data_IF_438116752877
#
_entry.id   IF_438116752877
#
_cell.length_a   1.000
_cell.length_b   1.000
_cell.length_c   1.000
_cell.angle_alpha   90.00
_cell.angle_beta   90.00
_cell.angle_gamma   90.00
#
_symmetry.space_group_name_H-M   'P 1'
#
loop_
_entity.id
_entity.type
_entity.pdbx_description
1 polymer ?
#
# COMPACT_ATOMS: atom_id res chain seq x y z
N UNK A 1 -8.71 32.13 1.94
CA UNK A 1 -9.48 31.06 1.95
C UNK A 1 -9.95 30.42 3.89
N UNK A 2 -9.19 31.03 4.68
CA UNK A 2 -9.65 31.14 5.88
C UNK A 2 -10.73 32.30 5.95
N UNK A 3 -9.36 33.44 6.26
CA UNK A 3 -9.72 35.02 6.19
C UNK A 3 -11.40 34.95 5.12
N UNK A 4 -11.04 34.87 3.61
CA UNK A 4 -12.13 35.60 3.30
C UNK A 4 -13.48 34.74 3.27
N UNK A 5 -13.02 33.26 3.49
CA UNK A 5 -14.21 32.48 3.29
C UNK A 5 -14.63 31.06 4.20
N UNK A 6 -14.09 31.61 5.94
CA UNK A 6 -14.15 30.74 6.58
C UNK A 6 -13.87 29.23 6.81
N UNK A 7 -12.91 28.90 6.15
CA UNK A 7 -11.90 27.66 5.84
C UNK A 7 -11.37 27.36 7.15
N UNK A 8 -11.73 25.81 7.84
CA UNK A 8 -10.73 25.68 8.43
C UNK A 8 -9.37 24.99 8.55
N UNK A 9 -8.58 25.67 9.37
CA UNK A 9 -7.33 24.80 9.10
C UNK A 9 -6.59 24.37 10.39
N UNK A 10 -7.52 24.41 11.21
CA UNK A 10 -7.05 23.79 12.52
C UNK A 10 -6.22 22.14 12.46
N UNK A 11 -7.03 21.12 11.59
CA UNK A 11 -6.94 20.01 11.50
C UNK A 11 -5.03 19.90 10.17
N UNK A 12 -4.93 21.31 9.17
CA UNK A 12 -4.16 20.99 8.64
C UNK A 12 -2.75 20.94 8.85
N UNK A 13 -2.81 22.50 10.36
CA UNK A 13 -1.65 22.60 11.41
C UNK A 13 -1.12 21.90 11.64
N UNK A 14 -1.85 21.01 12.42
CA UNK A 14 -1.53 19.54 13.04
C UNK A 14 -0.79 18.82 12.45
N UNK A 15 -0.64 18.64 10.76
CA UNK A 15 0.23 17.82 10.30
C UNK A 15 0.76 18.32 9.44
N UNK A 16 0.67 19.75 8.97
CA UNK A 16 1.18 20.42 8.05
C UNK A 16 3.12 19.92 8.18
N UNK A 17 3.82 19.71 9.06
CA UNK A 17 5.52 19.40 8.84
C UNK A 17 5.57 18.26 8.57
N UNK A 18 4.86 17.02 9.00
CA UNK A 18 4.81 15.29 8.26
C UNK A 18 4.78 15.66 6.98
N UNK A 19 4.05 16.50 6.01
CA UNK A 19 3.79 16.71 4.94
C UNK A 19 4.75 17.61 3.95
N UNK A 20 4.88 18.69 4.53
CA UNK A 20 5.41 19.77 4.01
C UNK A 20 7.27 20.46 4.48
N UNK A 21 7.91 19.45 4.51
CA UNK A 21 9.57 19.54 4.36
C UNK A 21 10.49 20.71 4.00
N UNK A 22 11.47 21.23 4.53
CA UNK A 22 12.25 21.95 3.81
C UNK A 22 12.79 21.36 2.27
N UNK A 23 12.92 19.96 2.41
CA UNK A 23 13.33 19.29 1.24
C UNK A 23 12.86 18.06 1.25
N UNK A 24 11.34 18.13 -0.16
CA UNK A 24 10.89 17.67 -0.27
C UNK A 24 11.01 17.06 -1.47
N UNK A 25 10.23 15.54 -1.18
CA UNK A 25 10.20 14.85 -2.52
C UNK A 25 9.17 14.51 -3.37
N UNK A 26 9.44 14.60 -4.84
CA UNK A 26 7.98 14.31 -5.32
C UNK A 26 7.30 15.19 -6.28
N UNK A 27 6.05 14.78 -7.02
CA UNK A 27 5.78 16.17 -8.17
C UNK A 27 4.77 16.98 -8.15
N UNK A 28 4.89 17.06 -6.55
CA UNK A 28 3.80 18.09 -6.32
C UNK A 28 4.44 18.01 -4.39
N UNK A 29 3.48 19.35 -3.85
CA UNK A 29 3.93 19.62 -1.93
C UNK A 29 2.18 19.28 -1.76
N UNK A 30 1.80 20.28 -2.15
CA UNK A 30 -0.27 20.62 -1.92
C UNK A 30 -0.81 20.80 -3.67
N UNK A 31 -2.20 20.52 -3.57
CA UNK A 31 -2.88 20.32 -4.47
C UNK A 31 -4.07 21.08 -3.05
N UNK A 32 -4.90 22.15 -3.86
CA UNK A 32 -6.18 22.44 -3.40
C UNK A 32 -6.96 22.12 -4.03
N UNK A 33 -8.69 22.24 -3.63
CA UNK A 33 -9.59 21.91 -4.60
C UNK A 33 -10.89 22.77 -3.95
N UNK A 34 -11.99 23.24 -4.38
CA UNK A 34 -12.99 24.22 -4.10
C UNK A 34 -14.51 23.37 -4.79
N UNK A 35 -15.42 23.32 -3.75
CA UNK A 35 -16.37 22.85 -4.43
C UNK A 35 -17.63 23.51 -3.91
N UNK A 36 -18.05 23.43 -5.15
CA UNK A 36 -19.04 24.65 -5.27
C UNK A 36 -20.49 23.80 -5.42
N UNK A 37 -21.55 24.05 -4.07
CA UNK A 37 -23.02 23.88 -4.27
C UNK A 37 -24.05 24.81 -4.28
N UNK A 38 -25.19 24.44 -5.30
CA UNK A 38 -26.20 26.08 -5.15
C UNK A 38 -26.61 26.39 -3.57
N UNK A 39 -26.31 27.34 -3.60
CA UNK A 39 -26.90 27.87 -2.03
C UNK A 39 -26.07 27.80 -1.27
N UNK A 40 -24.82 27.45 -1.55
CA UNK A 40 -24.02 27.25 -0.51
C UNK A 40 -22.69 27.95 -0.22
N UNK A 41 -21.76 28.24 0.54
CA UNK A 41 -20.60 28.81 0.94
C UNK A 41 -19.27 27.31 -0.08
N UNK A 42 -18.26 28.37 -1.03
CA UNK A 42 -17.59 27.03 -1.25
C UNK A 42 -17.03 26.58 0.15
N UNK A 43 -16.66 25.25 -0.09
CA UNK A 43 -16.12 24.41 0.51
C UNK A 43 -14.29 24.24 -0.09
N UNK A 44 -13.81 23.80 1.06
CA UNK A 44 -12.22 24.32 0.82
C UNK A 44 -11.35 22.63 1.52
N UNK A 45 -10.63 22.03 0.14
CA UNK A 45 -9.90 20.32 0.44
C UNK A 45 -8.48 20.45 0.54
N UNK A 46 -7.24 20.51 1.23
CA UNK A 46 -5.97 20.19 0.76
C UNK A 46 -5.74 18.72 0.35
N UNK A 47 -4.76 18.95 -0.09
CA UNK A 47 -4.28 17.69 -0.94
C UNK A 47 -3.07 17.33 -0.47
N UNK A 48 -1.75 16.56 0.34
CA UNK A 48 -0.38 16.90 0.22
C UNK A 48 -0.38 15.60 0.09
N UNK A 49 1.22 15.21 -0.10
CA UNK A 49 1.57 13.96 -0.63
C UNK A 49 2.68 13.40 0.43
N UNK A 50 1.83 12.33 0.03
CA UNK A 50 2.72 11.18 1.42
C UNK A 50 4.44 10.95 1.25
N UNK A 51 4.44 11.01 0.20
CA UNK A 51 5.69 10.88 -0.55
C UNK A 51 6.53 11.62 -0.39
N UNK A 52 6.66 13.03 0.63
CA UNK A 52 7.35 13.96 1.01
C UNK A 52 8.84 13.71 1.40
N UNK A 53 9.37 12.57 1.96
CA UNK A 53 10.28 12.02 2.60
C UNK A 53 10.62 10.98 0.92
N UNK A 54 10.31 10.99 0.24
CA UNK A 54 10.27 9.57 -0.57
C UNK A 54 9.05 8.56 -0.16
N UNK A 55 9.23 7.33 -1.14
CA UNK A 55 8.15 6.53 -1.69
C UNK A 55 8.01 5.80 0.09
N UNK A 56 9.40 4.93 0.91
CA UNK A 56 9.12 4.20 1.45
C UNK A 56 8.97 4.53 3.06
N UNK A 57 8.66 6.06 3.11
CA UNK A 57 8.09 6.76 4.03
C UNK A 57 6.84 6.97 4.06
N UNK A 58 5.82 6.56 2.90
CA UNK A 58 4.82 7.24 3.03
C UNK A 58 3.48 6.66 3.84
N UNK A 59 4.17 5.60 4.62
CA UNK A 59 3.07 4.80 5.70
C UNK A 59 3.50 5.06 6.61
N UNK A 60 4.86 5.33 7.16
CA UNK A 60 4.87 6.38 8.50
C UNK A 60 4.35 7.63 8.50
N UNK A 61 4.59 8.47 7.49
CA UNK A 61 3.77 9.55 7.33
C UNK A 61 2.05 9.59 7.56
N UNK A 62 2.07 8.70 6.96
CA UNK A 62 0.37 8.63 7.07
C UNK A 62 -0.15 8.25 8.49
N UNK A 63 0.57 7.08 8.69
CA UNK A 63 0.10 6.53 10.04
C UNK A 63 0.22 7.65 11.31
N UNK A 64 1.44 8.52 11.46
CA UNK A 64 1.20 9.36 12.29
C UNK A 64 0.60 10.38 12.20
N UNK A 65 0.27 11.34 10.69
CA UNK A 65 -1.25 11.87 10.67
C UNK A 65 -2.29 11.58 11.16
N UNK A 66 -2.65 10.15 10.61
CA UNK A 66 -3.72 9.49 11.83
C UNK A 66 -3.81 9.66 13.15
N UNK A 67 -2.60 9.50 13.71
CA UNK A 67 -2.63 9.57 15.03
C UNK A 67 -3.24 10.82 15.63
N UNK A 68 -2.15 11.57 15.28
CA UNK A 68 -2.19 13.21 15.33
C UNK A 68 -3.37 13.59 14.72
N UNK A 69 -4.56 13.53 14.74
CA UNK A 69 -5.91 13.85 14.28
C UNK A 69 -6.87 12.92 14.76
N UNK A 70 -5.85 12.09 16.03
CA UNK A 70 -7.24 11.35 16.69
C UNK A 70 -7.64 9.61 15.38
N UNK A 71 -7.64 9.39 14.42
CA UNK A 71 -7.90 8.04 14.02
C UNK A 71 -6.70 6.91 13.97
N UNK A 72 -6.15 6.39 15.37
CA UNK A 72 -5.70 5.52 15.64
C UNK A 72 -6.10 4.19 14.69
N UNK A 73 -7.12 4.09 15.17
CA UNK A 73 -8.03 2.90 15.40
C UNK A 73 -8.40 2.17 13.77
N UNK A 74 -7.88 3.43 12.65
CA UNK A 74 -8.48 3.59 11.63
C UNK A 74 -7.08 2.85 10.54
N UNK A 75 -6.12 2.60 11.16
CA UNK A 75 -4.36 2.23 10.05
C UNK A 75 -4.74 0.93 9.96
N UNK A 76 -4.94 -0.01 10.52
CA UNK A 76 -5.24 -1.64 10.45
C UNK A 76 -6.16 -1.70 9.54
N UNK A 77 -7.47 -0.95 8.87
CA UNK A 77 -8.39 -0.93 8.10
C UNK A 77 -8.21 -0.15 6.62
N UNK A 78 -7.17 0.43 6.52
CA UNK A 78 -6.53 1.34 5.21
C UNK A 78 -5.60 0.52 4.85
N UNK A 79 -4.76 -0.06 6.04
CA UNK A 79 -3.71 -1.35 5.38
C UNK A 79 -4.23 -2.19 4.10
N UNK A 80 -5.98 -2.74 4.43
CA UNK A 80 -6.18 -3.89 3.80
C UNK A 80 -6.51 -3.17 2.16
N UNK A 81 -6.44 -1.61 2.39
CA UNK A 81 -6.87 -0.96 0.60
C UNK A 81 -5.49 -0.99 0.57
N UNK A 82 -4.28 -1.32 1.11
CA UNK A 82 -3.26 -1.24 0.39
C UNK A 82 -2.74 -2.80 0.45
N UNK A 83 -3.54 -3.68 0.45
CA UNK A 83 -3.06 -4.92 0.57
C UNK A 83 -1.50 -5.65 -0.40
N UNK A 84 -1.91 -5.04 -1.59
CA UNK A 84 -0.73 -5.48 -2.08
C UNK A 84 0.42 -4.77 -2.56
N UNK A 85 0.97 -4.21 -1.35
CA UNK A 85 2.07 -3.58 -0.97
C UNK A 85 2.22 -2.01 -2.11
N UNK A 86 3.07 -1.21 -1.73
CA UNK A 86 3.69 -0.18 -1.83
C UNK A 86 4.20 -0.10 -3.69
N UNK A 87 4.49 -1.12 -3.69
CA UNK A 87 4.88 -1.19 -5.41
C UNK A 87 3.85 -1.18 -5.98
N UNK A 88 2.36 -2.16 -5.75
CA UNK A 88 1.11 -2.47 -6.62
C UNK A 88 0.06 -1.23 -6.12
N UNK A 89 0.08 -0.86 -4.57
CA UNK A 89 -0.96 0.13 -4.08
C UNK A 89 -0.21 1.56 -3.21
N UNK A 90 -0.06 2.38 -3.69
CA UNK A 90 1.03 3.19 -3.33
C UNK A 90 0.11 4.29 -2.81
N UNK A 91 0.34 4.67 -1.39
CA UNK A 91 -0.28 5.75 -0.82
C UNK A 91 0.47 7.46 -1.76
N UNK A 92 -0.59 7.71 -2.09
CA UNK A 92 -0.30 8.88 -3.31
C UNK A 92 -1.41 9.91 -2.78
N UNK A 93 -1.78 9.80 -2.44
CA UNK A 93 -2.58 11.26 -1.71
C UNK A 93 -2.88 11.08 -0.25
N UNK A 94 -2.99 12.43 0.81
CA UNK A 94 -3.51 12.47 1.65
C UNK A 94 -4.33 14.02 2.15
N UNK A 95 -5.65 13.51 2.30
CA UNK A 95 -6.13 15.10 2.36
C UNK A 95 -7.24 15.28 3.14
N UNK A 96 -7.78 16.61 3.12
CA UNK A 96 -8.20 17.15 4.17
C UNK A 96 -9.41 17.81 3.60
N UNK A 97 -10.71 17.71 4.10
CA UNK A 97 -11.90 18.68 4.00
C UNK A 97 -11.60 19.80 5.07
N UNK A 98 -11.32 21.25 4.57
CA UNK A 98 -11.10 22.46 5.31
C UNK A 98 -12.47 23.23 5.99
N UNK A 99 -13.06 22.12 6.53
CA UNK A 99 -14.72 22.81 7.09
C UNK A 99 -14.93 22.39 8.60
N UNK A 100 -15.45 23.28 9.94
CA UNK A 100 -15.70 23.18 10.64
C UNK A 100 -17.04 22.43 10.92
N UNK A 101 -16.74 21.03 10.86
CA UNK A 101 -17.51 20.15 10.89
C UNK A 101 -17.56 18.67 11.53
N UNK A 102 -18.02 18.25 12.04
CA UNK A 102 -17.74 16.88 12.67
C UNK A 102 -18.14 15.87 11.68
N UNK A 103 -18.29 16.19 10.29
CA UNK A 103 -18.37 15.10 9.44
C UNK A 103 -17.07 15.66 8.33
N UNK A 104 -16.41 16.72 8.91
CA UNK A 104 -15.46 16.93 8.17
C UNK A 104 -14.36 15.58 7.73
N UNK A 105 -14.14 15.63 6.97
CA UNK A 105 -13.12 13.61 6.35
C UNK A 105 -11.83 14.18 6.33
N UNK A 106 -10.73 12.69 6.64
CA UNK A 106 -9.79 12.92 6.23
C UNK A 106 -9.77 11.96 5.29
N UNK A 107 -9.12 11.69 4.15
CA UNK A 107 -8.98 10.75 3.21
C UNK A 107 -7.65 10.58 2.73
N UNK A 108 -7.38 9.10 2.56
CA UNK A 108 -6.29 8.60 1.92
C UNK A 108 -6.77 8.05 0.71
N UNK A 109 -5.63 8.44 0.12
CA UNK A 109 -5.83 7.76 -1.26
C UNK A 109 -4.35 6.62 -1.64
N UNK A 110 -5.21 5.69 -2.25
CA UNK A 110 -3.98 4.31 -2.75
C UNK A 110 -4.25 4.61 -4.46
N UNK A 111 -2.67 4.34 -4.92
CA UNK A 111 -2.77 4.57 -6.35
C UNK A 111 -2.68 2.79 -6.52
N UNK A 112 -3.38 2.02 -7.89
CA UNK A 112 -3.62 0.62 -7.75
C UNK A 112 -2.58 0.25 -9.23
N UNK A 113 -1.68 -0.23 -9.34
CA UNK A 113 -1.06 -0.38 -10.18
C UNK A 113 -0.85 -1.59 -10.67
N UNK A 114 -1.68 -2.14 -11.92
CA UNK A 114 -1.93 -3.62 -13.11
C UNK A 114 -3.37 -3.92 -12.14
N UNK A 115 -4.47 -3.01 -11.60
CA UNK A 115 -5.28 -3.70 -10.74
C UNK A 115 -6.29 -4.34 -11.62
N UNK A 116 -6.93 -5.32 -11.56
CA UNK A 116 -7.81 -5.99 -11.87
C UNK A 116 -9.15 -5.83 -10.62
N UNK A 117 -10.38 -5.80 -11.43
CA UNK A 117 -11.83 -5.67 -10.84
C UNK A 117 -11.88 -5.77 -9.66
N UNK A 118 -11.36 -7.36 -9.52
CA UNK A 118 -11.47 -8.17 -8.30
C UNK A 118 -10.27 -7.12 -6.89
N UNK A 119 -9.35 -6.87 -7.60
CA UNK A 119 -8.23 -6.45 -6.18
C UNK A 119 -9.13 -5.07 -5.32
N UNK A 120 -9.70 -4.25 -6.79
CA UNK A 120 -9.77 -3.22 -6.43
C UNK A 120 -11.55 -3.37 -5.60
N UNK A 121 -12.06 -4.11 -6.06
CA UNK A 121 -13.56 -4.39 -4.75
C UNK A 121 -12.91 -4.79 -3.61
N UNK A 122 -11.79 -5.14 -3.60
CA UNK A 122 -11.20 -5.85 -2.13
C UNK A 122 -10.87 -4.56 -1.25
N UNK A 123 -10.65 -3.63 -1.99
CA UNK A 123 -9.35 -2.88 -1.57
C UNK A 123 -11.41 -2.11 -0.99
N UNK A 124 -11.68 -2.13 -1.66
CA UNK A 124 -13.23 -1.12 -1.09
C UNK A 124 -13.80 -2.05 -0.22
N UNK A 125 -13.50 -3.24 -0.16
CA UNK A 125 -14.50 -4.21 0.86
C UNK A 125 -14.80 -3.52 2.67
N UNK A 126 -13.18 -3.18 2.71
CA UNK A 126 -13.37 -2.37 4.83
C UNK A 126 -14.28 -1.45 4.53
N UNK A 127 -14.55 -0.75 3.58
CA UNK A 127 -15.26 0.42 4.28
C UNK A 127 -17.33 0.16 4.51
N UNK A 128 -17.75 0.94 5.35
CA UNK A 128 -18.90 0.97 5.66
C UNK A 128 -19.70 0.94 5.06
N UNK A 129 -19.43 1.73 3.79
CA UNK A 129 -20.85 1.88 2.21
C UNK A 129 -20.89 0.58 1.70
N UNK A 130 -20.39 -0.20 1.88
CA UNK A 130 -19.55 -1.33 0.54
C UNK A 130 -20.87 -1.77 0.42
N UNK A 131 -20.88 -2.50 -0.63
CA UNK A 131 -21.87 -3.32 -1.37
C UNK A 131 -21.17 -4.06 -1.93
N UNK A 132 -21.18 -5.68 -1.92
CA UNK A 132 -20.52 -6.54 -3.08
C UNK A 132 -21.26 -6.63 -4.68
N UNK A 133 -20.38 -6.65 -4.76
CA UNK A 133 -20.49 -6.68 -6.65
C UNK A 133 -19.95 -5.47 -7.36
N UNK A 134 -20.83 -4.15 -6.41
CA UNK A 134 -20.69 -3.16 -7.23
C UNK A 134 -19.63 -2.48 -7.91
N UNK A 135 -18.48 -2.16 -7.03
CA UNK A 135 -17.30 -1.59 -7.57
C UNK A 135 -16.65 -2.68 -8.77
N UNK A 136 -16.74 -4.13 -8.44
CA UNK A 136 -16.30 -4.67 -9.75
C UNK A 136 -17.03 -4.56 -11.20
N UNK A 137 -18.41 -4.53 -10.85
CA UNK A 137 -19.51 -4.25 -12.13
C UNK A 137 -18.82 -2.58 -12.67
N UNK A 138 -18.69 -1.76 -11.65
CA UNK A 138 -18.32 -0.22 -12.18
C UNK A 138 -17.11 -0.52 -12.68
N UNK A 139 -15.71 -1.03 -12.45
CA UNK A 139 -14.70 -1.52 -12.79
C UNK A 139 -14.52 -1.67 -14.17
N UNK A 140 -15.45 -3.11 -14.32
CA UNK A 140 -15.44 -3.78 -15.21
C UNK A 140 -15.94 -2.20 -16.67
N UNK A 141 -17.20 -1.99 -16.83
CA UNK A 141 -17.86 -1.19 -17.09
C UNK A 141 -17.03 0.28 -17.45
N UNK A 142 -16.27 0.96 -16.83
CA UNK A 142 -15.16 2.37 -16.99
C UNK A 142 -14.12 1.46 -17.60
N UNK A 143 -13.71 0.19 -17.36
CA UNK A 143 -12.18 -0.45 -18.12
C UNK A 143 -12.03 -0.85 -19.43
N UNK A 144 -13.62 -0.92 -19.80
CA UNK A 144 -13.85 -1.97 -21.14
C UNK A 144 -13.74 -3.50 -20.39
N UNK A 145 -13.10 -3.92 -21.69
CA UNK A 145 -12.82 -5.60 -22.04
C UNK A 145 -11.69 -6.13 -21.55
N UNK A 146 -10.72 -4.96 -20.21
CA UNK A 146 -9.42 -5.14 -19.73
C UNK A 146 -10.31 -6.05 -19.13
N UNK A 147 -8.91 -6.87 -18.39
CA UNK A 147 -8.63 -7.57 -16.59
C UNK A 147 -7.46 -6.76 -15.97
N UNK A 148 -6.69 -6.52 -16.86
CA UNK A 148 -5.81 -5.88 -16.24
C UNK A 148 -6.15 -3.89 -16.24
N UNK A 149 -6.19 -2.71 -15.34
CA UNK A 149 -5.56 -1.64 -15.68
C UNK A 149 -4.77 -1.51 -15.49
N UNK A 150 -3.76 -1.64 -16.67
CA UNK A 150 -2.07 -1.50 -16.50
C UNK A 150 -1.74 -0.29 -16.92
N UNK A 151 -2.48 0.41 -18.40
CA UNK A 151 -2.49 1.85 -19.09
C UNK A 151 -2.53 2.82 -18.01
N UNK A 152 -2.84 3.14 -17.03
CA UNK A 152 -2.79 4.23 -16.14
C UNK A 152 -3.55 3.67 -14.95
N UNK A 153 -2.96 3.93 -13.44
CA UNK A 153 -3.38 2.81 -12.24
C UNK A 153 -3.96 3.83 -11.93
N UNK A 154 -5.37 2.71 -11.36
CA UNK A 154 -6.09 3.33 -10.72
C UNK A 154 -6.34 4.11 -9.52
N UNK A 155 -7.22 4.67 -8.78
CA UNK A 155 -7.28 5.20 -7.35
C UNK A 155 -8.79 4.49 -6.62
N UNK A 156 -8.38 4.07 -5.14
CA UNK A 156 -9.11 4.03 -4.21
C UNK A 156 -8.77 5.50 -3.39
N UNK A 157 -9.93 5.56 -3.03
CA UNK A 157 -9.90 7.10 -1.55
C UNK A 157 -10.92 6.34 -1.00
N UNK A 158 -10.23 6.29 1.26
CA UNK A 158 -10.65 6.01 1.75
C UNK A 158 -11.41 7.34 2.48
N UNK A 159 -12.66 7.18 2.62
CA UNK A 159 -12.67 8.75 3.59
C UNK A 159 -13.12 8.63 4.96
N UNK A 160 -12.51 8.90 6.60
CA UNK A 160 -12.48 8.69 7.41
C UNK A 160 -13.36 10.09 8.25
N UNK A 161 -14.14 9.86 9.56
CA UNK A 161 -14.50 10.66 10.04
C UNK A 161 -14.47 10.89 11.45
N UNK A 162 -14.49 11.82 12.58
CA UNK A 162 -14.20 11.72 13.81
C UNK A 162 -14.94 10.49 14.54
N UNK A 163 -14.14 9.59 15.21
CA UNK A 163 -14.51 8.08 16.16
C UNK A 163 -14.38 6.98 14.69
N UNK A 164 -14.39 7.15 13.64
CA UNK A 164 -14.15 6.12 12.18
C UNK A 164 -12.90 4.88 12.97
N UNK A 165 -13.50 3.87 12.96
CA UNK A 165 -12.28 2.96 12.70
C UNK A 165 -12.18 2.41 12.03
N UNK A 166 -13.02 2.41 10.83
CA UNK A 166 -13.34 2.28 9.23
C UNK A 166 -13.48 3.13 8.20
N UNK A 167 -13.07 3.32 7.00
CA UNK A 167 -14.00 4.58 6.17
C UNK A 167 -15.14 4.21 6.10
N UNK A 168 -15.90 5.26 6.33
CA UNK A 168 -17.62 5.65 5.94
C UNK A 168 -17.58 5.40 5.01
N UNK A 169 -16.81 5.57 4.18
CA UNK A 169 -16.91 5.08 2.10
C UNK A 169 -16.12 5.03 1.84
N UNK A 170 -15.32 4.13 0.81
CA UNK A 170 -14.36 4.14 0.02
C UNK A 170 -14.31 4.37 -1.46
N UNK A 171 -13.84 5.43 -2.09
CA UNK A 171 -14.33 5.78 -3.52
C UNK A 171 -13.43 5.47 -4.32
N UNK A 172 -13.79 4.09 -5.43
CA UNK A 172 -12.90 4.18 -6.67
C UNK A 172 -12.74 5.09 -7.69
N UNK A 173 -11.64 4.97 -8.44
CA UNK A 173 -11.07 5.88 -9.37
C UNK A 173 -10.71 5.18 -10.59
N UNK A 174 -10.91 5.18 -11.75
CA UNK A 174 -11.22 4.71 -13.39
C UNK A 174 -10.55 5.99 -13.93
N UNK A 175 -9.24 5.59 -14.76
CA UNK A 175 -9.01 6.92 -15.51
C UNK A 175 -9.18 6.53 -16.59
N UNK A 176 -10.88 6.88 -17.04
CA UNK A 176 -11.20 5.92 -18.08
C UNK A 176 -10.59 6.68 -19.79
N UNK A 177 -10.36 7.51 -19.92
CA UNK A 177 -9.37 7.86 -20.77
C UNK A 177 -8.21 7.33 -21.14
N UNK A 178 -7.61 6.24 -20.26
CA UNK A 178 -6.43 5.40 -20.48
C UNK A 178 -7.23 4.13 -21.18
N UNK A 179 -8.10 3.91 -20.92
CA UNK A 179 -9.17 2.26 -21.32
C UNK A 179 -9.93 2.40 -22.55
N UNK A 180 -10.05 3.85 -23.33
CA UNK A 180 -11.08 4.33 -24.23
C UNK A 180 -10.12 4.78 -25.49
N UNK A 181 -10.55 4.70 -27.17
CA UNK A 181 -9.66 5.66 -28.14
C UNK A 181 -9.70 6.80 -28.38
N UNK A 182 -10.94 7.72 -27.75
CA UNK A 182 -11.41 8.76 -27.70
C UNK A 182 -12.83 9.06 -26.89
N UNK A 183 -12.94 10.37 -26.71
CA UNK A 183 -14.41 11.00 -25.50
C UNK A 183 -15.17 10.51 -25.81
N UNK A 184 -15.82 10.47 -27.17
CA UNK A 184 -16.64 9.84 -27.60
C UNK A 184 -17.35 8.20 -26.92
N UNK A 185 -15.98 7.80 -27.40
CA UNK A 185 -16.36 6.32 -26.27
C UNK A 185 -16.37 6.26 -24.85
N UNK A 186 -15.81 7.24 -24.31
CA UNK A 186 -15.55 7.88 -22.60
C UNK A 186 -17.27 8.09 -22.75
N UNK A 187 -17.55 8.86 -23.63
CA UNK A 187 -19.45 9.16 -23.15
C UNK A 187 -19.99 8.22 -23.56
N UNK A 188 -20.20 6.86 -24.33
CA UNK A 188 -20.87 6.12 -24.45
C UNK A 188 -21.34 5.13 -23.37
N UNK A 189 -19.73 4.75 -22.49
CA UNK A 189 -19.23 4.08 -21.61
C UNK A 189 -19.93 4.37 -20.91
N UNK A 190 -20.10 6.11 -20.07
CA UNK A 190 -20.75 6.35 -18.61
C UNK A 190 -22.19 6.30 -18.97
N UNK A 191 -22.71 6.89 -20.16
CA UNK A 191 -23.40 6.89 -20.68
C UNK A 191 -24.89 5.54 -20.49
N UNK A 192 -24.49 4.54 -20.94
CA UNK A 192 -24.56 3.53 -20.43
C UNK A 192 -24.53 2.76 -19.14
N UNK A 193 -23.81 3.22 -18.80
CA UNK A 193 -23.55 2.70 -17.04
C UNK A 193 -24.57 3.43 -16.24
N UNK A 194 -24.94 4.51 -16.26
CA UNK A 194 -26.25 5.34 -16.06
C UNK A 194 -27.41 4.93 -16.12
N UNK A 195 -27.64 4.45 -17.25
CA UNK A 195 -29.02 3.80 -18.20
C UNK A 195 -28.65 2.71 -17.19
N UNK A 196 -28.26 1.87 -16.98
CA UNK A 196 -28.58 0.38 -16.61
C UNK A 196 -28.58 0.74 -15.21
N UNK A 197 -28.16 1.43 -14.78
CA UNK A 197 -28.04 1.11 -13.11
C UNK A 197 -29.30 2.22 -12.77
N UNK A 198 -30.13 2.90 -13.77
CA UNK A 198 -31.45 3.78 -13.31
C UNK A 198 -31.15 5.08 -12.86
N UNK A 199 -29.80 5.58 -13.57
CA UNK A 199 -29.55 6.77 -13.07
C UNK A 199 -29.85 7.79 -14.03
N UNK A 200 -30.59 9.24 -13.92
CA UNK A 200 -30.66 9.68 -15.29
C UNK A 200 -29.41 10.33 -16.05
N UNK A 201 -29.11 10.09 -17.59
CA UNK A 201 -28.10 10.22 -18.03
C UNK A 201 -27.88 11.46 -18.59
N UNK A 202 -28.44 12.63 -18.45
CA UNK A 202 -29.26 13.49 -19.49
C UNK A 202 -28.08 14.94 -18.54
N UNK A 203 -27.97 15.24 -17.48
CA UNK A 203 -27.57 16.15 -16.93
C UNK A 203 -25.63 15.89 -16.86
N UNK A 204 -25.40 14.84 -17.35
CA UNK A 204 -23.82 14.13 -17.67
C UNK A 204 -23.29 14.31 -19.31
N UNK A 205 -24.46 14.25 -19.81
CA UNK A 205 -24.52 14.26 -21.67
C UNK A 205 -24.77 16.14 -21.54
N UNK A 206 -25.15 16.95 -20.95
CA UNK A 206 -25.29 17.94 -21.04
C UNK A 206 -24.08 18.86 -20.61
N UNK A 207 -23.37 18.28 -19.35
CA UNK A 207 -22.15 18.94 -18.66
C UNK A 207 -20.92 18.30 -20.19
N UNK A 208 -20.72 17.40 -20.35
CA UNK A 208 -19.92 16.58 -21.40
C UNK A 208 -19.80 17.71 -22.45
N UNK A 209 -21.38 17.53 -23.43
CA UNK A 209 -21.75 18.59 -24.44
C UNK A 209 -21.31 19.90 -23.94
N UNK A 210 -21.22 20.56 -23.42
CA UNK A 210 -21.36 22.12 -23.09
C UNK A 210 -19.82 22.23 -22.75
N UNK A 211 -18.96 21.71 -21.74
CA UNK A 211 -17.88 21.37 -21.50
C UNK A 211 -16.71 21.31 -22.93
N UNK A 212 -17.06 20.56 -24.11
CA UNK A 212 -16.21 20.35 -24.61
C UNK A 212 -16.15 21.50 -25.98
N UNK A 213 -14.75 21.45 -26.05
CA UNK A 213 -14.26 22.59 -27.34
C UNK A 213 -13.86 22.02 -28.63
N UNK A 214 -14.51 20.66 -28.64
CA UNK A 214 -13.75 20.14 -29.97
C UNK A 214 -15.66 18.86 -29.99
N UNK A 215 -15.20 18.21 -31.76
CA UNK A 215 -15.93 17.02 -31.27
C UNK A 215 -15.19 16.19 -30.48
N UNK A 216 -15.99 14.92 -30.32
CA UNK A 216 -15.53 14.34 -28.81
C UNK A 216 -14.91 12.88 -29.30
N UNK A 217 -14.76 12.52 -30.40
CA UNK A 217 -14.04 12.07 -31.52
C UNK A 217 -12.55 11.74 -32.39
N UNK A 218 -12.74 13.20 -32.05
CA UNK A 218 -10.96 14.35 -32.15
C UNK A 218 -9.65 13.44 -31.44
N UNK A 219 -10.24 13.31 -30.27
CA UNK A 219 -9.06 13.27 -28.85
C UNK A 219 -9.51 12.38 -28.20
N UNK A 220 -8.21 12.23 -27.00
CA UNK A 220 -8.83 11.64 -25.80
C UNK A 220 -8.37 12.74 -24.62
N UNK A 221 -8.65 12.51 -23.49
CA UNK A 221 -8.30 12.73 -22.51
C UNK A 221 -9.17 13.98 -21.22
N UNK A 222 -10.36 14.30 -22.27
CA UNK A 222 -10.88 15.56 -21.96
C UNK A 222 -11.90 14.98 -20.72
N UNK A 223 -11.83 13.80 -20.77
CA UNK A 223 -12.81 13.28 -19.88
C UNK A 223 -11.51 12.43 -19.19
N UNK A 224 -11.22 12.46 -18.14
CA UNK A 224 -9.74 11.93 -17.43
C UNK A 224 -10.11 10.81 -16.68
N UNK A 225 -11.69 10.93 -15.45
CA UNK A 225 -11.24 10.36 -14.18
C UNK A 225 -12.81 9.84 -14.65
N UNK A 226 -13.74 8.90 -14.17
CA UNK A 226 -14.55 8.67 -13.74
C UNK A 226 -14.58 7.91 -11.87
N UNK A 227 -15.38 8.29 -11.15
CA UNK A 227 -15.04 8.11 -9.57
C UNK A 227 -16.53 7.30 -9.36
N UNK A 228 -16.51 6.09 -8.43
CA UNK A 228 -17.93 5.38 -8.11
C UNK A 228 -17.36 5.30 -6.27
N UNK A 229 -18.64 5.75 -5.78
CA UNK A 229 -19.04 5.52 -4.27
C UNK A 229 -20.11 5.02 -3.77
N UNK A 230 -20.74 4.71 -2.69
CA UNK A 230 -21.87 4.76 -2.04
C UNK A 230 -21.85 5.77 -1.37
N UNK A 231 -23.13 6.70 -1.16
CA UNK A 231 -23.28 8.13 0.43
C UNK A 231 -24.63 7.62 0.38
N UNK A 232 -24.79 7.36 1.69
CA UNK A 232 -25.85 6.60 2.50
C UNK A 232 -27.13 5.91 1.34
N UNK A 233 -26.14 4.89 0.95
CA UNK A 233 -27.22 3.56 -0.11
C UNK A 233 -27.34 4.33 -1.05
N UNK A 234 -27.12 5.64 -1.60
CA UNK A 234 -27.20 5.99 -2.73
C UNK A 234 -25.80 5.90 -3.11
N UNK A 235 -26.18 5.70 -4.74
CA UNK A 235 -24.67 5.47 -5.65
C UNK A 235 -24.09 6.74 -6.14
N UNK A 236 -23.04 7.45 -6.31
CA UNK A 236 -22.69 8.51 -6.98
C UNK A 236 -21.56 8.40 -7.58
N UNK A 237 -21.71 8.92 -8.83
CA UNK A 237 -20.68 8.83 -9.93
C UNK A 237 -20.00 10.39 -9.68
N UNK A 238 -18.60 10.79 -9.81
CA UNK A 238 -17.96 11.99 -10.39
C UNK A 238 -17.35 11.68 -11.47
N UNK A 239 -17.71 12.92 -12.87
CA UNK A 239 -16.60 12.51 -13.70
C UNK A 239 -15.49 13.70 -13.67
N UNK A 240 -14.43 13.73 -13.66
CA UNK A 240 -13.25 14.22 -14.20
C UNK A 240 -12.94 15.45 -15.59
N UNK A 241 -13.03 16.87 -15.66
CA UNK A 241 -12.87 16.95 -16.70
C UNK A 241 -12.03 18.25 -17.04
N UNK A 242 -10.41 17.61 -17.53
CA UNK A 242 -9.45 18.29 -17.85
C UNK A 242 -9.37 19.50 -19.17
N UNK A 243 -8.97 20.25 -18.54
CA UNK A 243 -9.27 21.77 -19.49
C UNK A 243 -8.59 21.92 -20.67
N UNK A 244 -7.93 20.66 -21.37
CA UNK A 244 -7.50 20.88 -22.22
C UNK A 244 -6.28 22.17 -22.85
N UNK A 245 -5.93 22.97 -21.96
CA UNK A 245 -5.80 24.38 -21.82
C UNK A 245 -4.20 24.10 -22.81
N UNK A 246 -3.26 23.63 -22.44
CA UNK A 246 -1.95 23.19 -23.00
C UNK A 246 -2.09 21.97 -24.48
N UNK A 247 -2.93 20.92 -24.44
CA UNK A 247 -2.78 20.11 -25.81
C UNK A 247 -3.89 19.23 -24.99
N UNK A 248 -4.48 18.86 -26.31
CA UNK A 248 -5.42 17.67 -26.77
C UNK A 248 -4.50 16.46 -27.06
N UNK A 249 -4.77 15.14 -26.67
CA UNK A 249 -4.15 14.25 -26.74
C UNK A 249 -5.12 13.55 -27.80
N UNK A 250 -3.98 13.07 -29.04
CA UNK A 250 -4.86 12.36 -30.39
C UNK A 250 -5.25 11.13 -30.05
N UNK A 251 -6.57 10.44 -30.68
CA UNK A 251 -6.94 9.26 -30.63
C UNK A 251 -6.20 8.27 -30.59
N UNK A 252 -6.10 7.21 -29.16
CA UNK A 252 -5.54 6.19 -29.28
C UNK A 252 -4.61 5.93 -28.33
N UNK A 253 -4.10 7.35 -27.84
CA UNK A 253 -3.40 7.73 -26.93
C UNK A 253 -3.71 7.80 -25.34
N UNK A 254 -2.50 7.38 -24.89
CA UNK A 254 -2.73 7.39 -22.87
C UNK A 254 -2.35 8.48 -22.31
N UNK A 255 -3.26 9.07 -22.26
CA UNK A 255 -3.10 10.50 -21.52
C UNK A 255 -2.46 10.44 -19.86
N UNK A 256 -1.35 10.55 -20.04
CA UNK A 256 -0.47 10.80 -18.34
C UNK A 256 -0.32 9.23 -17.88
N UNK A 257 0.21 8.07 -18.82
CA UNK A 257 0.29 7.04 -18.39
C UNK A 257 1.30 6.50 -17.11
N UNK A 258 0.90 5.70 -16.11
CA UNK A 258 1.59 5.70 -15.45
C UNK A 258 2.92 4.97 -15.83
N UNK A 259 4.10 5.59 -15.32
CA UNK A 259 5.66 5.15 -16.01
C UNK A 259 6.09 4.15 -14.96
N UNK A 260 5.74 4.61 -13.89
CA UNK A 260 6.57 4.17 -12.55
C UNK A 260 5.81 2.81 -11.77
N UNK A 261 6.01 1.79 -12.13
CA UNK A 261 6.30 0.60 -11.66
C UNK A 261 7.64 0.60 -11.15
N UNK A 262 7.33 0.25 -9.54
CA UNK A 262 8.65 -0.15 -8.93
C UNK A 262 9.24 -1.38 -9.13
N UNK A 263 9.27 -1.79 -10.29
CA UNK A 263 9.88 -2.80 -10.62
C UNK A 263 11.61 -2.54 -10.22
N UNK A 264 11.78 -3.58 -8.95
CA UNK A 264 13.17 -3.76 -8.33
C UNK A 264 13.72 -4.65 -9.85
N UNK A 265 15.04 -4.26 -9.68
CA UNK A 265 15.86 -4.60 -10.87
C UNK A 265 16.91 -5.61 -10.49
N UNK A 266 16.78 -5.92 -9.00
CA UNK A 266 17.05 -7.03 -8.66
C UNK A 266 16.74 -7.39 -7.18
N UNK A 267 16.84 -8.25 -6.37
CA UNK A 267 16.59 -8.52 -4.97
C UNK A 267 17.26 -7.64 -4.47
N UNK A 268 18.41 -7.80 -4.86
CA UNK A 268 19.31 -6.66 -3.73
C UNK A 268 18.87 -5.04 -3.61
N UNK A 269 18.16 -4.61 -5.40
CA UNK A 269 18.26 -3.67 -5.30
C UNK A 269 16.96 -3.18 -4.13
N UNK A 270 15.97 -4.85 -4.13
CA UNK A 270 15.02 -4.57 -2.71
C UNK A 270 15.30 -4.53 -1.19
N UNK A 271 16.56 -4.81 -1.18
CA UNK A 271 17.49 -5.01 0.19
C UNK A 271 17.87 -4.23 0.50
N UNK A 272 18.57 -3.41 -0.34
CA UNK A 272 18.79 -1.84 -0.10
C UNK A 272 17.84 -0.96 0.28
N UNK A 273 16.81 -0.74 -0.17
CA UNK A 273 15.62 -0.02 -0.14
C UNK A 273 15.32 -0.56 1.47
N UNK A 274 15.19 -1.94 1.65
CA UNK A 274 15.29 -2.15 3.45
C UNK A 274 16.31 -1.31 4.64
N UNK A 275 17.72 -1.50 3.83
CA UNK A 275 18.28 -0.93 4.68
C UNK A 275 18.54 0.49 4.97
N UNK A 276 18.12 1.55 3.93
CA UNK A 276 17.60 2.53 4.18
C UNK A 276 16.00 3.05 5.32
N UNK A 277 15.92 2.21 5.19
CA UNK A 277 14.55 2.11 6.01
C UNK A 277 14.76 1.85 7.62
N UNK A 278 15.00 3.23 8.60
CA UNK A 278 14.54 3.28 9.68
C UNK A 278 13.49 2.28 10.18
N UNK A 279 14.06 0.79 11.30
CA UNK A 279 12.63 0.26 11.34
C UNK A 279 12.03 0.89 12.49
N UNK A 280 12.68 2.20 13.24
CA UNK A 280 12.25 2.63 14.32
C UNK A 280 11.00 3.81 13.66
N UNK A 281 11.03 3.57 12.27
CA UNK A 281 10.03 5.01 11.88
C UNK A 281 9.10 3.76 10.88
N UNK A 282 8.84 2.36 11.46
CA UNK A 282 7.97 1.28 10.78
C UNK A 282 6.45 1.75 11.69
N UNK A 283 5.59 2.24 10.92
CA UNK A 283 4.34 2.25 11.24
C UNK A 283 3.95 1.55 12.52
N UNK A 284 3.79 -0.08 12.49
CA UNK A 284 3.92 -0.79 13.70
C UNK A 284 4.62 -0.50 14.89
N UNK A 285 6.34 -0.72 14.62
CA UNK A 285 7.19 -0.03 15.46
C UNK A 285 6.46 1.24 16.68
N UNK A 286 6.37 2.26 15.59
CA UNK A 286 5.98 3.46 15.87
C UNK A 286 4.34 3.42 16.94
N UNK A 287 3.65 2.45 16.57
CA UNK A 287 2.44 2.72 17.08
C UNK A 287 2.43 1.76 18.54
N UNK A 288 3.65 0.36 18.59
CA UNK A 288 3.63 0.33 19.60
C UNK A 288 4.40 0.38 20.61
N UNK A 289 5.30 1.77 20.43
CA UNK A 289 6.29 2.49 20.83
C UNK A 289 5.54 3.45 21.64
N UNK A 290 4.26 3.73 21.20
CA UNK A 290 3.24 5.06 22.04
C UNK A 290 2.47 4.33 23.19
N UNK A 291 2.17 3.08 23.24
CA UNK A 291 1.24 2.49 24.41
C UNK A 291 2.08 2.06 25.58
N UNK A 292 1.07 2.26 26.43
CA UNK A 292 2.00 2.13 28.16
C UNK A 292 2.89 1.30 28.42
N UNK A 293 2.66 -0.33 27.45
CA UNK A 293 3.53 -0.87 27.72
C UNK A 293 4.07 -1.06 26.48
N UNK A 294 4.75 -0.15 25.86
CA UNK A 294 5.70 0.13 24.75
C UNK A 294 6.81 -1.18 24.82
N UNK A 295 7.69 -1.46 25.92
CA UNK A 295 9.09 -2.73 26.25
C UNK A 295 8.17 -3.81 25.83
N UNK A 296 7.35 -3.69 26.89
CA UNK A 296 6.55 -5.13 26.11
C UNK A 296 6.30 -5.50 25.09
N UNK A 297 5.20 -4.62 24.24
CA UNK A 297 4.81 -5.54 23.28
C UNK A 297 5.84 -4.95 22.03
N UNK A 298 7.01 -4.45 22.02
CA UNK A 298 8.16 -4.63 20.73
C UNK A 298 8.77 -5.70 21.49
N UNK A 299 9.20 -5.94 22.62
CA UNK A 299 10.03 -7.25 22.74
C UNK A 299 9.46 -8.53 22.82
N UNK A 300 7.77 -8.57 22.56
CA UNK A 300 7.02 -9.87 21.98
C UNK A 300 6.94 -9.90 20.34
N UNK A 301 7.16 -8.72 19.71
CA UNK A 301 7.34 -8.60 18.69
C UNK A 301 8.58 -9.26 18.10
N UNK A 302 9.42 -8.21 18.95
CA UNK A 302 11.16 -9.15 18.80
C UNK A 302 11.28 -10.57 18.89
N UNK A 303 10.73 -11.13 19.91
CA UNK A 303 10.50 -12.58 20.51
C UNK A 303 9.99 -13.28 19.23
N UNK A 304 8.71 -13.03 18.64
CA UNK A 304 8.36 -13.44 17.57
C UNK A 304 8.97 -13.18 16.56
N UNK A 305 9.06 -12.46 16.20
CA UNK A 305 10.70 -12.31 14.98
C UNK A 305 11.59 -13.27 15.17
N UNK A 306 12.16 -13.62 16.60
CA UNK A 306 13.32 -14.10 16.44
C UNK A 306 12.95 -15.83 16.37
N UNK A 307 11.51 -16.30 16.73
CA UNK A 307 10.98 -17.83 16.61
C UNK A 307 10.41 -17.76 15.04
N UNK A 308 10.06 -17.32 14.49
CA UNK A 308 9.82 -17.14 13.24
C UNK A 308 11.07 -17.74 12.34
N UNK A 309 12.02 -16.56 12.85
CA UNK A 309 13.34 -16.97 12.01
C UNK A 309 14.01 -17.59 12.47
N UNK A 310 14.03 -18.33 13.79
CA UNK A 310 14.69 -19.45 13.80
C UNK A 310 13.73 -21.20 13.24
N UNK A 311 12.57 -20.82 12.94
CA UNK A 311 12.10 -21.62 12.32
C UNK A 311 12.26 -21.90 11.31
N UNK A 312 12.52 -20.85 10.26
CA UNK A 312 12.76 -20.81 9.11
C UNK A 312 14.08 -20.96 8.81
N UNK A 313 15.41 -20.90 9.57
CA UNK A 313 16.37 -21.51 9.74
C UNK A 313 16.22 -23.17 9.60
N UNK A 314 15.61 -23.85 10.78
CA UNK A 314 15.65 -25.07 10.84
C UNK A 314 15.15 -25.73 9.23
N UNK A 315 14.37 -24.97 8.66
CA UNK A 315 13.90 -24.89 7.30
C UNK A 315 14.73 -24.66 6.24
N UNK A 316 15.35 -23.71 6.07
CA UNK A 316 16.91 -23.06 5.26
C UNK A 316 17.76 -24.01 5.12
N UNK A 317 18.32 -24.70 6.38
CA UNK A 317 19.27 -25.44 6.72
C UNK A 317 19.05 -26.96 5.99
N UNK A 318 17.58 -27.58 6.35
CA UNK A 318 17.24 -28.63 5.76
C UNK A 318 17.01 -28.32 3.73
N UNK A 319 17.01 -27.57 3.31
CA UNK A 319 16.74 -27.41 1.84
C UNK A 319 18.65 -27.20 1.29
N UNK A 320 19.59 -26.30 1.98
CA UNK A 320 20.72 -25.81 1.57
C UNK A 320 21.26 -26.84 1.37
N UNK A 321 21.16 -28.38 2.75
CA UNK A 321 21.62 -29.01 2.92
C UNK A 321 21.42 -30.20 1.94
N UNK A 322 20.77 -30.16 1.33
CA UNK A 322 20.03 -30.83 0.09
C UNK A 322 20.50 -30.49 -0.98
N UNK A 323 21.15 -29.08 -1.40
CA UNK A 323 21.30 -28.43 -2.38
C UNK A 323 22.66 -27.81 -2.76
N UNK A 324 23.56 -28.15 -2.07
CA UNK A 324 25.05 -27.90 -1.87
C UNK A 324 26.08 -29.03 -1.80
N UNK A 325 26.48 -29.22 -3.37
CA UNK A 325 27.04 -30.28 -3.75
C UNK A 325 28.62 -29.78 -3.37
N UNK A 326 28.93 -28.20 -2.85
CA UNK A 326 30.21 -27.67 -3.10
C UNK A 326 30.33 -27.04 -1.97
N UNK A 327 31.52 -27.76 -0.88
CA UNK A 327 32.33 -28.26 0.46
C UNK A 327 32.17 -26.44 0.65
N UNK A 328 32.93 -25.37 0.00
CA UNK A 328 33.11 -23.78 0.02
C UNK A 328 31.61 -23.11 0.36
N UNK A 329 30.41 -23.71 -0.46
CA UNK A 329 29.27 -23.05 0.19
C UNK A 329 28.61 -23.46 1.38
N UNK A 330 28.88 -25.04 1.66
CA UNK A 330 28.75 -25.62 3.10
C UNK A 330 29.33 -24.71 4.51
N UNK A 331 30.56 -24.52 4.28
CA UNK A 331 31.37 -23.78 5.13
C UNK A 331 31.16 -22.13 5.17
N UNK A 332 30.73 -21.49 4.13
CA UNK A 332 30.45 -20.32 4.42
C UNK A 332 29.06 -19.93 5.40
N UNK A 333 28.16 -20.39 4.71
CA UNK A 333 26.77 -20.80 5.20
C UNK A 333 26.88 -21.19 6.85
N UNK A 334 27.76 -22.53 7.00
CA UNK A 334 28.33 -22.87 9.13
C UNK A 334 28.37 -21.63 9.14
N UNK A 335 29.08 -20.78 8.84
CA UNK A 335 30.39 -19.98 9.14
C UNK A 335 29.37 -18.53 9.84
N UNK A 336 28.71 -18.18 8.47
CA UNK A 336 27.12 -17.04 8.64
C UNK A 336 26.13 -18.06 10.09
N UNK A 337 25.48 -18.86 9.63
CA UNK A 337 24.93 -19.62 10.66
C UNK A 337 25.43 -19.56 11.83
N UNK A 338 26.96 -20.02 12.53
CA UNK A 338 27.66 -19.90 13.72
C UNK A 338 27.75 -18.32 14.33
N UNK A 339 27.78 -17.25 13.51
CA UNK A 339 27.46 -15.91 13.56
C UNK A 339 26.21 -15.87 14.34
N UNK A 340 25.50 -16.32 13.62
CA UNK A 340 23.80 -15.83 13.99
C UNK A 340 23.51 -16.92 15.34
N UNK A 341 24.03 -17.91 15.54
CA UNK A 341 24.01 -18.44 16.87
C UNK A 341 25.07 -17.62 17.80
N UNK A 342 26.11 -17.16 17.82
CA UNK A 342 26.74 -16.39 18.62
C UNK A 342 25.97 -15.29 18.93
N UNK A 343 25.03 -14.51 17.52
CA UNK A 343 24.44 -13.67 18.42
C UNK A 343 23.53 -14.18 18.98
N UNK A 344 22.41 -15.02 18.89
CA UNK A 344 21.63 -15.26 19.29
C UNK A 344 21.75 -16.78 20.63
N UNK A 345 22.76 -16.67 21.08
CA UNK A 345 23.02 -17.45 22.37
C UNK A 345 23.94 -16.45 23.27
N UNK A 346 24.99 -15.53 22.69
CA UNK A 346 24.84 -14.36 23.55
C UNK A 346 23.95 -13.20 23.71
N UNK A 347 22.82 -13.15 22.96
CA UNK A 347 21.78 -12.99 23.94
C UNK A 347 20.92 -14.00 24.29
N UNK A 348 21.31 -15.26 24.28
CA UNK A 348 20.17 -16.20 25.14
C UNK A 348 21.01 -16.55 26.00
N UNK A 349 22.31 -16.60 26.75
CA UNK A 349 22.66 -16.73 28.15
C UNK A 349 21.96 -16.42 29.33
N UNK A 350 20.57 -16.11 29.06
CA UNK A 350 19.30 -15.25 29.95
C UNK A 350 18.54 -16.55 30.30
N UNK A 351 18.93 -17.79 29.77
CA UNK A 351 17.60 -18.60 29.24
C UNK A 351 17.83 -19.65 30.50
N UNK A 352 16.41 -19.36 31.24
CA UNK A 352 15.59 -20.56 31.81
C UNK A 352 14.49 -20.31 31.57
N UNK A 353 13.60 -20.94 30.52
CA UNK A 353 12.26 -20.99 30.60
C UNK A 353 11.67 -19.58 29.65
N UNK A 354 10.72 -20.21 28.80
CA UNK A 354 10.53 -19.40 27.51
C UNK A 354 8.58 -19.85 27.70
N UNK A 355 8.51 -18.60 29.11
CA UNK A 355 7.17 -18.78 29.74
C UNK A 355 6.83 -17.20 29.83
N UNK A 356 5.97 -16.74 30.45
CA UNK A 356 5.10 -15.51 30.95
C UNK A 356 6.40 -14.42 32.20
N UNK A 357 7.20 -15.34 32.41
CA UNK A 357 8.22 -14.58 33.22
C UNK A 357 9.16 -13.65 32.13
N UNK A 358 9.29 -13.76 31.17
CA UNK A 358 9.85 -13.03 30.38
C UNK A 358 10.09 -11.41 29.65
N UNK A 359 8.63 -11.50 30.53
CA UNK A 359 7.92 -9.87 30.40
C UNK A 359 8.64 -8.95 31.16
N UNK A 360 8.00 -9.70 32.84
CA UNK A 360 9.05 -8.72 33.76
C UNK A 360 10.82 -8.97 33.62
N UNK A 361 11.12 -9.80 33.00
CA UNK A 361 12.75 -9.94 33.32
C UNK A 361 13.37 -8.74 32.32
N UNK A 362 13.05 -8.40 31.17
CA UNK A 362 12.77 -7.51 30.33
C UNK A 362 12.67 -6.47 30.45
N UNK A 363 11.41 -6.22 31.13
CA UNK A 363 10.74 -4.55 31.73
C UNK A 363 11.58 -3.89 32.43
N UNK A 364 12.67 -4.38 33.17
CA UNK A 364 13.85 -3.74 33.74
C UNK A 364 15.23 -3.58 33.41
N UNK A 365 15.23 -3.98 32.28
CA UNK A 365 16.60 -3.68 31.69
C UNK A 365 17.22 -3.59 30.19
N UNK A 366 15.91 -3.71 29.45
CA UNK A 366 16.41 -3.40 27.38
C UNK A 366 15.09 -2.06 27.50
N UNK A 367 15.61 -1.21 27.32
CA UNK A 367 14.50 0.29 27.02
C UNK A 367 13.80 -0.04 25.12
N UNK A 368 12.85 0.89 24.33
CA UNK A 368 12.04 0.67 23.64
C UNK A 368 12.96 0.77 22.69
N UNK A 369 14.50 1.72 23.13
CA UNK A 369 15.28 2.03 21.46
C UNK A 369 15.83 0.46 21.66
N UNK A 370 16.59 -0.01 22.43
CA UNK A 370 17.24 -1.16 22.08
C UNK A 370 16.37 -2.32 21.75
N UNK A 371 15.23 -2.42 22.25
CA UNK A 371 14.04 -3.58 21.13
C UNK A 371 13.99 -3.03 20.00
N UNK A 372 13.79 -1.87 19.63
CA UNK A 372 13.77 -1.25 18.12
C UNK A 372 15.57 -1.82 17.39
N UNK A 373 16.22 -1.78 18.13
CA UNK A 373 17.56 -1.74 17.36
C UNK A 373 17.72 -3.37 17.55
N UNK A 374 17.24 -4.23 18.23
CA UNK A 374 17.23 -5.89 18.29
C UNK A 374 16.47 -5.84 16.92
N UNK A 375 15.43 -5.52 16.50
CA UNK A 375 14.24 -5.82 15.59
C UNK A 375 15.18 -5.29 13.97
N UNK A 376 15.36 -4.58 14.48
CA UNK A 376 16.06 -3.84 13.00
C UNK A 376 17.66 -5.14 12.72
N UNK A 377 18.29 -5.16 13.79
CA UNK A 377 19.23 -6.07 13.23
C UNK A 377 18.88 -7.86 12.81
N UNK A 378 18.03 -8.35 13.43
CA UNK A 378 16.92 -9.10 13.28
C UNK A 378 16.35 -9.25 11.55
N UNK A 379 15.85 -8.38 11.23
CA UNK A 379 15.19 -8.03 9.82
C UNK A 379 16.71 -7.55 8.95
N UNK A 380 17.29 -7.32 9.29
CA UNK A 380 18.83 -7.05 8.57
C UNK A 380 19.19 -8.44 8.21
N UNK A 381 19.19 -9.25 9.05
CA UNK A 381 19.84 -10.76 9.07
C UNK A 381 18.84 -11.81 7.99
N UNK A 382 17.55 -11.47 8.45
CA UNK A 382 16.57 -11.88 7.43
C UNK A 382 16.95 -12.00 6.08
N UNK A 383 16.92 -10.22 6.10
CA UNK A 383 17.02 -10.06 4.50
C UNK A 383 18.67 -10.31 4.18
N UNK A 384 20.01 -10.09 4.78
CA UNK A 384 21.03 -10.50 4.22
C UNK A 384 20.86 -12.46 3.89
N UNK A 385 20.23 -12.95 5.13
CA UNK A 385 19.78 -14.63 4.68
C UNK A 385 18.95 -15.08 3.32
N UNK A 386 18.03 -13.95 2.96
CA UNK A 386 17.04 -13.94 2.12
C UNK A 386 18.13 -13.84 0.88
N UNK A 387 18.97 -12.83 0.57
CA UNK A 387 20.24 -12.26 -0.18
C UNK A 387 20.97 -14.12 -0.59
N UNK A 388 21.30 -14.37 0.22
CA UNK A 388 22.61 -15.18 0.70
C UNK A 388 21.45 -16.69 -0.05
N UNK A 389 20.71 -16.82 -0.11
CA UNK A 389 19.61 -18.12 -0.34
C UNK A 389 19.44 -17.56 -1.87
N UNK A 390 18.99 -16.78 -2.31
CA UNK A 390 18.73 -15.97 -3.57
C UNK A 390 20.19 -16.55 -4.45
N UNK A 391 21.21 -15.72 -4.11
CA UNK A 391 22.34 -16.06 -4.66
C UNK A 391 22.95 -17.62 -4.65
N UNK A 392 23.19 -18.36 -3.71
CA UNK A 392 23.11 -19.90 -3.55
C UNK A 392 22.35 -20.03 -4.29
N UNK A 393 20.89 -20.08 -5.20
CA UNK A 393 20.17 -20.63 -6.27
C UNK A 393 20.59 -19.77 -7.50
N UNK A 394 21.46 -18.78 -7.35
CA UNK A 394 22.10 -18.00 -8.76
C UNK A 394 23.47 -18.49 -9.05
N UNK A 395 24.29 -18.72 -8.37
CA UNK A 395 25.40 -19.07 -8.35
C UNK A 395 25.83 -20.88 -8.27
N UNK A 396 24.38 -21.70 -8.10
CA UNK A 396 24.57 -22.86 -9.26
C UNK A 396 24.32 -22.78 -10.41
N UNK A 397 24.18 -21.53 -11.11
CA UNK A 397 24.51 -21.89 -12.41
C UNK A 397 25.64 -21.15 -13.16
N UNK A 398 26.70 -22.00 -12.59
CA UNK A 398 27.99 -22.01 -13.92
C UNK A 398 27.84 -22.77 -14.81
N UNK A 399 26.95 -22.47 -15.72
CA UNK A 399 26.86 -23.14 -17.04
C UNK A 399 25.65 -22.90 -18.11
N UNK A 400 25.42 -21.98 -18.55
CA UNK A 400 23.96 -21.98 -19.12
C UNK A 400 24.49 -21.28 -20.81
N UNK A 401 24.90 -23.09 -21.02
CA UNK A 401 24.49 -23.04 -22.39
C UNK A 401 23.65 -24.31 -22.80
N UNK A 402 22.90 -25.07 -21.67
CA UNK A 402 22.37 -26.24 -22.09
C UNK A 402 21.42 -26.83 -20.66
N UNK A 403 20.70 -25.82 -19.89
CA UNK A 403 19.59 -26.34 -18.68
C UNK A 403 18.21 -26.96 -19.69
N UNK A 404 17.45 -27.65 -19.89
CA UNK A 404 16.86 -28.57 -19.57
C UNK A 404 15.39 -27.50 -18.76
N UNK A 405 14.04 -27.73 -19.42
CA UNK A 405 12.95 -27.66 -19.29
C UNK A 405 12.28 -28.15 -17.56
N UNK A 406 13.38 -28.66 -16.48
CA UNK A 406 12.79 -29.38 -15.26
C UNK A 406 13.50 -28.04 -14.02
N UNK A 407 14.00 -26.84 -14.15
CA UNK A 407 14.08 -25.83 -13.04
C UNK A 407 12.39 -25.46 -12.65
N UNK A 408 11.74 -25.36 -13.65
CA UNK A 408 9.96 -24.88 -13.18
C UNK A 408 9.73 -26.08 -12.45
N UNK A 409 9.74 -27.72 -12.51
CA UNK A 409 9.15 -28.63 -11.95
C UNK A 409 10.19 -28.27 -10.42
N UNK A 410 11.33 -28.01 -10.02
CA UNK A 410 12.35 -27.98 -9.14
C UNK A 410 11.34 -26.71 -8.10
N UNK A 411 11.45 -25.64 -8.98
CA UNK A 411 10.55 -24.26 -8.43
C UNK A 411 8.92 -25.23 -7.65
N UNK A 412 8.22 -25.97 -8.15
CA UNK A 412 7.08 -26.44 -8.51
C UNK A 412 6.57 -27.53 -6.89
N UNK A 413 7.94 -27.89 -6.49
CA UNK A 413 8.47 -28.38 -5.08
C UNK A 413 8.65 -27.40 -3.33
N UNK A 414 7.99 -26.25 -3.87
CA UNK A 414 8.65 -25.09 -2.45
C UNK A 414 7.29 -25.33 -2.09
N UNK A 415 7.16 -25.35 -0.21
CA UNK A 415 5.89 -24.91 0.20
C UNK A 415 5.18 -23.77 -0.21
N UNK A 416 3.68 -23.98 -0.49
CA UNK A 416 2.53 -22.90 -1.35
C UNK A 416 2.59 -21.44 -0.47
N UNK A 417 3.79 -21.33 0.31
CA UNK A 417 3.52 -20.05 1.25
C UNK A 417 4.55 -19.43 0.56
N UNK A 418 5.85 -20.44 0.61
CA UNK A 418 7.21 -19.55 0.01
C UNK A 418 7.26 -19.23 -1.42
N UNK A 419 6.63 -19.93 -2.49
CA UNK A 419 5.97 -20.14 -3.35
C UNK A 419 5.14 -18.97 -3.85
N UNK A 420 4.40 -17.90 -3.19
CA UNK A 420 3.31 -17.45 -3.05
C UNK A 420 4.34 -16.02 -2.63
N UNK A 421 4.92 -16.06 -1.58
CA UNK A 421 6.11 -14.87 -1.35
C UNK A 421 6.81 -14.47 -2.05
N UNK A 422 7.72 -15.23 -2.91
CA UNK A 422 8.41 -15.00 -3.81
C UNK A 422 7.91 -14.53 -5.35
N UNK A 423 6.88 -14.91 -6.12
CA UNK A 423 6.31 -14.41 -6.46
C UNK A 423 5.68 -13.37 -6.21
N UNK A 424 5.11 -13.15 -5.26
CA UNK A 424 4.84 -11.37 -4.79
C UNK A 424 5.62 -10.83 -4.99
N UNK A 425 6.94 -11.22 -4.67
CA UNK A 425 8.16 -9.81 -4.11
C UNK A 425 8.66 -10.00 -5.54
N UNK A 426 8.78 -10.64 -6.28
CA UNK A 426 8.97 -10.38 -7.75
C UNK A 426 8.19 -9.78 -8.61
N UNK A 427 6.76 -9.69 -8.34
CA UNK A 427 5.93 -9.44 -9.12
C UNK A 427 5.73 -7.74 -8.43
N UNK A 428 6.26 -7.12 -7.40
CA UNK A 428 6.05 -6.08 -6.79
C UNK A 428 4.76 -6.01 -5.94
N UNK A 429 3.65 -7.11 -5.65
CA UNK A 429 2.48 -7.40 -5.01
C UNK A 429 2.60 -7.50 -3.53
N UNK A 430 4.09 -7.09 -2.66
CA UNK A 430 4.41 -7.38 -1.53
C UNK A 430 5.02 -6.16 -1.05
N UNK A 431 5.08 -5.10 -0.60
CA UNK A 431 6.04 -4.70 0.51
C UNK A 431 6.89 -5.53 1.78
N UNK A 432 7.81 -5.16 1.47
CA UNK A 432 8.87 -5.46 2.91
C UNK A 432 7.49 -5.38 3.99
N UNK A 433 6.97 -4.15 4.52
CA UNK A 433 6.01 -3.94 5.23
C UNK A 433 5.18 -5.24 5.18
N UNK A 434 4.34 -5.57 3.87
CA UNK A 434 3.43 -6.64 4.01
C UNK A 434 3.50 -7.95 4.22
N UNK A 435 4.96 -8.40 3.80
CA UNK A 435 5.17 -9.68 4.57
C UNK A 435 5.86 -9.34 5.98
N UNK A 436 6.03 -8.80 6.31
CA UNK A 436 6.37 -8.26 8.23
C UNK A 436 5.01 -8.86 8.72
N UNK A 437 3.68 -7.95 8.06
CA UNK A 437 2.05 -7.45 8.26
C UNK A 437 1.67 -9.02 8.25
N UNK A 438 1.63 -10.00 7.04
CA UNK A 438 1.50 -10.89 7.00
C UNK A 438 1.65 -12.19 7.75
N UNK A 439 2.79 -12.15 7.65
CA UNK A 439 3.57 -13.06 8.71
C UNK A 439 2.82 -12.66 9.76
N UNK A 440 3.02 -11.92 10.78
CA UNK A 440 2.56 -11.26 11.94
C UNK A 440 1.29 -11.75 12.38
N UNK A 441 0.66 -11.35 11.24
CA UNK A 441 -0.81 -11.75 11.55
C UNK A 441 -1.67 -13.48 11.18
N UNK A 442 -1.10 -13.87 10.68
CA UNK A 442 -1.34 -15.05 9.89
C UNK A 442 -0.84 -16.15 11.56
N UNK A 443 -0.03 -15.43 12.56
CA UNK A 443 0.42 -16.57 13.51
C UNK A 443 -0.45 -15.87 14.39
N UNK A 444 -0.84 -14.58 14.72
CA UNK A 444 -1.53 -13.90 15.41
C UNK A 444 -3.01 -14.58 15.25
N UNK A 445 -3.18 -14.77 14.66
CA UNK A 445 -4.84 -15.30 14.26
C UNK A 445 -4.98 -17.24 14.65
N UNK A 446 -3.87 -18.01 14.24
CA UNK A 446 -4.17 -19.31 14.52
C UNK A 446 -3.59 -19.28 15.70
N UNK A 447 -3.16 -18.71 16.66
CA UNK A 447 -3.34 -18.59 17.92
C UNK A 447 -4.16 -17.97 19.04
N UNK A 448 -4.64 -17.07 18.66
CA UNK A 448 -5.81 -16.38 18.86
C UNK A 448 -6.82 -16.43 18.89
N UNK A 449 -7.26 -16.95 17.22
CA UNK A 449 -8.48 -17.20 17.23
C UNK A 449 -9.40 -18.56 17.01
N UNK A 450 -8.58 -19.35 17.87
CA UNK A 450 -9.64 -20.33 18.59
C UNK A 450 -9.78 -20.18 19.78
N UNK A 451 -10.44 -18.62 20.34
CA UNK A 451 -11.39 -18.67 21.17
C UNK A 451 -12.39 -17.88 21.10
N UNK A 452 -13.34 -18.77 19.98
CA UNK A 452 -14.97 -19.03 20.57
C UNK A 452 -15.43 -20.12 21.31
#
# INVERSE_FOLDING_TARGET
MERDHGADLSRFRVVQDLFLPDDMHGPFALWHSAVFRRGRPPAFKAYFNPQAYGRGRAQSVVEEALHRLGFDGAWGSLCRTARRGPHLDELKYFALDLVADPKARVKVYVRHHDATAADLEAACSGAESYTPGEVHEFVRAMGGDRERLAARATFTCSALVEGSVRPAATTVYVPICAYAPDDLAVQQRVHAYLVEHGMDPAPYDALVHGYAERPLDAGVGMQSWVAFRRHHDDPRLTVYLATEAAKVHPRGSVPAATGDRLAFASGEAVLRTMSEYDVADHPLVRRLSRGEDATHELLRLTRELCVGLATQRARWVATAGASADAPETRDALELDLARIDAALDARASTRDGFGEELDELLAGRIGPADAIEAIAALLACDAAVQQLLAMIDACGATSLASAPTDAHAALARSVPTARRAIASMRSGAMSVHSAIWEWLDDRYVERFGARS
#
